data_IF_062056719867
#
_entry.id   IF_062056719867
#
_cell.length_a   1.000
_cell.length_b   1.000
_cell.length_c   1.000
_cell.angle_alpha   90.00
_cell.angle_beta   90.00
_cell.angle_gamma   90.00
#
_symmetry.space_group_name_H-M   'P 1'
#
loop_
_entity.id
_entity.type
_entity.pdbx_description
1 polymer ?
#
# COMPACT_ATOMS: atom_id res chain seq x y z
N UNK A 1 7.41 9.06 6.32
CA UNK A 1 6.87 8.64 5.19
C UNK A 1 4.83 9.23 5.04
N UNK A 2 3.99 9.28 5.86
CA UNK A 2 2.90 9.82 6.36
C UNK A 2 3.32 11.43 5.62
N UNK A 3 4.22 12.29 6.15
CA UNK A 3 4.89 13.57 5.35
C UNK A 3 4.87 13.73 3.87
N UNK A 4 5.62 12.67 3.40
CA UNK A 4 6.07 12.51 2.06
C UNK A 4 4.43 12.41 1.11
N UNK A 5 3.64 11.41 1.55
CA UNK A 5 2.34 11.14 1.00
C UNK A 5 1.69 12.55 0.90
N UNK A 6 1.50 13.04 2.51
CA UNK A 6 0.78 14.04 2.38
C UNK A 6 1.39 15.68 1.69
N UNK A 7 2.30 15.54 1.12
CA UNK A 7 3.25 16.64 0.88
C UNK A 7 2.85 16.66 -0.76
N UNK A 8 2.93 15.65 -1.35
CA UNK A 8 3.29 15.08 -2.74
C UNK A 8 1.92 15.29 -3.06
N UNK A 9 0.58 14.40 -2.47
CA UNK A 9 -0.84 14.95 -2.52
C UNK A 9 -1.13 16.28 -2.88
N UNK A 10 -0.86 17.05 -1.54
CA UNK A 10 -0.68 18.53 -1.62
C UNK A 10 -0.61 19.52 -2.49
N UNK A 11 0.71 18.80 -3.62
CA UNK A 11 1.46 19.57 -4.27
C UNK A 11 0.58 18.93 -5.66
N UNK A 12 -0.06 17.79 -5.85
CA UNK A 12 -0.99 17.10 -6.94
C UNK A 12 -2.12 18.69 -7.34
N UNK A 13 -2.47 18.83 -6.07
CA UNK A 13 -3.55 19.97 -5.72
C UNK A 13 -3.56 21.37 -6.05
N UNK A 14 -2.28 21.51 -6.43
CA UNK A 14 -1.55 23.03 -6.11
C UNK A 14 -1.38 23.69 -5.02
N UNK A 15 -1.95 22.71 -3.59
CA UNK A 15 -2.04 23.76 -2.30
C UNK A 15 -3.21 23.96 -2.16
N UNK A 16 -4.21 24.10 -3.06
CA UNK A 16 -5.51 24.47 -3.43
C UNK A 16 -7.13 23.58 -2.54
N UNK A 17 -7.11 24.00 -0.82
CA UNK A 17 -7.86 22.62 -0.34
C UNK A 17 -8.99 23.59 0.39
N UNK A 18 -9.80 24.13 -0.58
CA UNK A 18 -11.24 24.70 -0.85
C UNK A 18 -12.21 23.86 -0.65
N UNK A 19 -12.46 23.26 -1.49
CA UNK A 19 -13.41 21.98 -1.75
C UNK A 19 -12.76 20.79 -2.14
N UNK A 20 -12.88 19.60 -1.26
CA UNK A 20 -12.09 18.40 -1.40
C UNK A 20 -13.53 17.85 -1.67
N UNK A 21 -12.94 16.77 -3.07
CA UNK A 21 -13.68 15.96 -3.77
C UNK A 21 -13.37 14.85 -2.66
N UNK A 22 -14.15 13.45 -2.75
CA UNK A 22 -13.91 12.14 -2.52
C UNK A 22 -12.93 12.43 -4.12
N UNK A 23 -12.94 12.32 -5.07
CA UNK A 23 -11.78 11.85 -6.17
C UNK A 23 -10.60 12.80 -6.02
N UNK A 24 -10.72 13.62 -5.33
CA UNK A 24 -9.15 14.48 -4.88
C UNK A 24 -8.52 13.56 -3.44
N UNK A 25 -9.47 12.75 -2.60
CA UNK A 25 -8.94 12.23 -1.17
C UNK A 25 -8.77 10.83 -1.45
N UNK A 26 -9.14 10.33 -2.72
CA UNK A 26 -9.29 9.19 -2.74
C UNK A 26 -7.49 8.61 -3.43
N UNK A 27 -6.76 9.17 -3.55
CA UNK A 27 -5.26 8.67 -4.17
C UNK A 27 -4.19 9.00 -2.43
N UNK A 28 -4.69 9.67 -2.21
CA UNK A 28 -4.07 10.06 -0.62
C UNK A 28 -3.51 8.68 0.49
N UNK A 29 -5.31 8.46 0.17
CA UNK A 29 -5.19 7.39 0.80
C UNK A 29 -4.45 5.96 0.32
N UNK A 30 -4.29 5.87 -1.23
CA UNK A 30 -3.53 5.26 -1.74
C UNK A 30 -1.91 5.24 -1.57
N UNK A 31 -1.37 6.36 -1.43
CA UNK A 31 -0.14 6.74 -1.03
C UNK A 31 0.38 6.63 0.42
N UNK A 32 -0.81 7.01 1.69
CA UNK A 32 -0.81 6.63 2.58
C UNK A 32 -0.44 5.35 2.68
N UNK A 33 -1.74 4.47 2.88
CA UNK A 33 -1.48 2.84 2.47
C UNK A 33 -0.29 1.71 2.16
N UNK A 34 0.37 2.32 1.01
CA UNK A 34 1.49 2.10 0.36
C UNK A 34 2.88 2.42 1.15
N UNK A 35 2.81 3.88 1.26
CA UNK A 35 4.15 4.23 2.03
C UNK A 35 3.94 3.73 3.73
N UNK A 36 3.18 3.51 4.53
CA UNK A 36 3.26 3.18 5.72
C UNK A 36 3.50 1.27 5.36
N UNK A 37 2.97 0.48 4.32
CA UNK A 37 2.97 -0.68 4.41
C UNK A 37 5.27 -1.11 4.38
N UNK A 38 5.45 -0.05 3.12
CA UNK A 38 6.51 -0.29 2.55
C UNK A 38 7.40 -0.30 4.08
N UNK A 39 6.69 1.41 4.85
CA UNK A 39 7.91 1.45 5.45
C UNK A 39 8.10 0.32 7.24
N UNK A 40 7.22 -0.60 7.36
CA UNK A 40 7.17 -1.85 7.98
C UNK A 40 8.21 -2.77 7.36
N UNK A 41 8.12 -3.02 6.20
CA UNK A 41 9.62 -3.69 5.26
C UNK A 41 10.68 -3.07 5.46
N UNK A 42 11.05 -1.91 5.44
CA UNK A 42 12.01 -1.14 5.80
C UNK A 42 12.20 -0.93 7.39
N UNK A 43 11.51 -0.72 8.32
CA UNK A 43 11.99 -1.20 9.70
C UNK A 43 12.54 -2.23 10.16
N UNK A 44 11.79 -3.42 9.52
CA UNK A 44 12.53 -4.61 9.97
C UNK A 44 13.63 -5.02 9.01
N UNK A 45 13.63 -4.62 7.88
CA UNK A 45 15.11 -4.59 7.29
C UNK A 45 16.03 -3.94 7.99
N UNK A 46 15.76 -2.54 8.69
CA UNK A 46 17.00 -2.00 9.65
C UNK A 46 17.20 -1.95 11.16
N UNK A 47 16.12 -2.89 11.71
CA UNK A 47 16.25 -3.66 13.03
C UNK A 47 17.11 -5.16 12.86
N UNK A 48 17.18 -5.72 11.58
CA UNK A 48 17.91 -6.74 11.25
C UNK A 48 18.81 -5.99 11.19
N UNK A 49 19.65 -4.99 10.69
CA UNK A 49 21.12 -5.11 10.12
C UNK A 49 21.57 -3.81 11.87
N UNK A 50 20.98 -3.29 12.16
CA UNK A 50 20.86 -2.40 13.41
C UNK A 50 21.04 -2.82 14.66
N UNK A 51 20.08 -4.26 14.83
CA UNK A 51 19.49 -5.07 16.08
C UNK A 51 19.19 -4.30 16.95
N UNK A 52 18.40 -3.07 16.75
CA UNK A 52 17.76 -1.89 17.78
C UNK A 52 16.21 -2.76 17.62
N UNK A 53 15.49 -2.64 18.89
CA UNK A 53 14.52 -3.09 19.20
C UNK A 53 13.22 -2.49 19.26
N UNK A 54 12.02 -3.46 18.87
CA UNK A 54 10.81 -2.78 17.93
C UNK A 54 10.40 -2.11 19.29
N UNK A 55 9.83 -0.88 18.54
CA UNK A 55 8.42 0.15 19.45
C UNK A 55 7.16 -0.37 19.36
N UNK A 56 6.77 -0.77 20.63
CA UNK A 56 5.99 -0.99 21.09
C UNK A 56 4.58 -0.99 20.15
N UNK A 57 4.49 0.61 20.32
CA UNK A 57 3.63 1.56 19.81
C UNK A 57 3.31 1.51 17.95
N UNK A 58 4.75 1.03 17.52
CA UNK A 58 4.52 1.37 16.32
C UNK A 58 4.01 0.74 15.51
N UNK A 59 4.14 -0.85 15.35
CA UNK A 59 3.56 -1.76 14.24
C UNK A 59 1.51 -1.48 14.69
N UNK A 60 1.04 -1.96 15.88
CA UNK A 60 -0.38 -1.33 16.36
C UNK A 60 -0.97 -0.68 15.73
N UNK A 61 -0.18 1.02 15.86
CA UNK A 61 -0.89 2.13 15.49
C UNK A 61 -0.90 2.30 13.81
N UNK A 62 0.30 1.61 13.18
CA UNK A 62 0.58 2.05 11.99
C UNK A 62 -0.33 0.57 10.61
N UNK A 63 -0.89 -0.13 11.35
CA UNK A 63 -1.60 -1.15 11.09
C UNK A 63 -3.22 -0.67 11.01
N UNK A 64 -3.72 0.11 12.12
CA UNK A 64 -4.67 0.64 11.64
C UNK A 64 -4.87 1.54 10.80
N UNK A 65 -4.27 2.14 10.74
CA UNK A 65 -3.35 3.31 9.47
C UNK A 65 -3.81 2.85 7.75
N UNK A 66 -2.94 1.83 7.88
CA UNK A 66 -2.97 0.76 6.54
C UNK A 66 -4.32 0.55 6.48
N UNK A 67 -4.90 -0.35 7.48
CA UNK A 67 -6.48 -1.10 7.08
C UNK A 67 -7.06 0.31 7.17
N UNK A 68 -7.17 1.28 7.78
CA UNK A 68 -8.11 2.48 7.08
C UNK A 68 -8.06 3.17 5.98
N UNK A 69 -6.44 3.39 5.19
CA UNK A 69 -6.33 3.86 4.37
C UNK A 69 -6.56 2.70 3.01
N UNK A 70 -6.61 1.37 2.63
CA UNK A 70 -6.78 0.37 2.01
C UNK A 70 -8.58 0.40 2.06
N UNK A 71 -9.39 0.69 2.83
CA UNK A 71 -10.41 0.84 2.74
C UNK A 71 -10.95 2.03 1.99
N UNK A 72 -10.24 3.28 2.63
CA UNK A 72 -10.60 4.39 1.76
C UNK A 72 -10.59 4.33 0.40
N UNK A 73 -9.45 4.39 0.43
CA UNK A 73 -8.38 4.40 -1.10
C UNK A 73 -9.97 3.71 -2.51
N UNK A 74 -10.16 2.33 -2.51
CA UNK A 74 -11.24 2.02 -3.13
C UNK A 74 -12.30 2.41 -2.29
N UNK A 75 -12.85 2.27 -1.62
CA UNK A 75 -14.12 2.67 -0.89
C UNK A 75 -14.36 4.21 -1.02
N UNK A 76 -13.76 5.07 -1.26
CA UNK A 76 -14.21 6.58 -1.70
C UNK A 76 -14.59 6.77 -3.07
N UNK A 77 -13.51 6.03 -3.95
CA UNK A 77 -13.78 6.07 -5.58
C UNK A 77 -15.06 5.19 -5.60
N UNK A 78 -15.94 3.60 -5.26
CA UNK A 78 -16.72 3.50 -5.41
C UNK A 78 -18.09 3.95 -4.83
N UNK A 79 -18.02 4.64 -3.89
CA UNK A 79 -18.88 5.46 -3.35
C UNK A 79 -19.35 6.89 -4.01
N UNK A 80 -18.28 7.93 -4.67
CA UNK A 80 -18.60 8.62 -5.64
C UNK A 80 -18.56 8.52 -6.95
N UNK A 81 -18.61 7.08 -7.47
CA UNK A 81 -18.75 7.03 -8.99
C UNK A 81 -20.11 6.28 -8.47
N UNK A 82 -20.87 5.82 -6.96
CA UNK A 82 -22.00 5.26 -7.24
C UNK A 82 -22.94 6.47 -7.10
N UNK A 83 -22.54 7.32 -6.38
CA UNK A 83 -23.88 9.33 -6.04
C UNK A 83 -23.47 9.57 -7.76
N UNK A 84 -22.34 9.02 -8.70
CA UNK A 84 -22.24 9.47 -9.86
C UNK A 84 -23.56 8.74 -10.86
N UNK A 85 -24.16 8.45 -10.39
CA UNK A 85 -25.16 7.04 -10.99
C UNK A 85 -24.31 5.80 -11.78
N UNK A 86 -23.12 5.68 -11.58
CA UNK A 86 -22.74 4.17 -11.73
C UNK A 86 -22.58 3.05 -10.64
N UNK A 87 -23.47 1.93 -10.87
CA UNK A 87 -23.34 0.76 -10.44
C UNK A 87 -21.80 0.49 -9.93
N UNK A 88 -21.63 0.31 -8.41
CA UNK A 88 -20.31 -0.57 -8.03
C UNK A 88 -19.24 -1.60 -9.06
N UNK A 89 -20.15 -2.15 -9.69
CA UNK A 89 -19.83 -3.63 -10.65
C UNK A 89 -18.97 -2.51 -12.06
N UNK A 90 -19.00 -1.33 -12.10
CA UNK A 90 -18.52 -0.92 -13.44
C UNK A 90 -17.03 -0.87 -13.11
N UNK A 91 -16.13 -0.83 -11.40
CA UNK A 91 -14.92 -0.82 -11.41
C UNK A 91 -14.16 -1.92 -12.22
N UNK A 92 -15.10 -2.51 -12.62
CA UNK A 92 -14.10 -3.83 -12.92
C UNK A 92 -13.89 -4.00 -14.66
N UNK A 93 -14.70 -2.87 -15.24
CA UNK A 93 -14.45 -1.97 -16.20
C UNK A 93 -13.15 -1.17 -16.27
N UNK A 94 -12.69 -0.70 -15.34
CA UNK A 94 -11.82 0.17 -15.49
C UNK A 94 -10.15 0.38 -15.68
N UNK A 95 -10.24 -1.41 -16.50
CA UNK A 95 -8.73 -1.85 -17.06
C UNK A 95 -7.85 -2.60 -15.83
N UNK A 96 -7.12 -3.41 -16.95
CA UNK A 96 -6.41 -4.35 -15.98
C UNK A 96 -5.71 -4.16 -14.95
N UNK A 97 -5.06 -2.70 -14.90
CA UNK A 97 -3.87 -2.04 -13.49
C UNK A 97 -5.50 -2.07 -12.08
N UNK A 98 -6.56 -1.99 -12.82
CA UNK A 98 -7.59 -1.33 -11.57
C UNK A 98 -8.04 -3.10 -11.06
N UNK A 99 -8.04 -4.22 -12.08
CA UNK A 99 -8.07 -5.36 -11.42
C UNK A 99 -7.07 -5.59 -10.58
N UNK A 100 -6.03 -5.48 -11.21
CA UNK A 100 -4.25 -5.77 -9.99
C UNK A 100 -4.61 -5.28 -8.60
N UNK A 101 -4.79 -4.02 -8.64
CA UNK A 101 -5.35 -3.72 -7.89
C UNK A 101 -6.15 -3.81 -6.51
N UNK A 102 -7.77 -4.79 -6.89
CA UNK A 102 -8.16 -5.02 -6.75
C UNK A 102 -8.07 -6.15 -6.03
N UNK A 103 -7.11 -7.21 -6.86
CA UNK A 103 -6.45 -8.60 -6.40
C UNK A 103 -5.56 -7.97 -5.59
N UNK A 104 -4.95 -7.20 -5.35
CA UNK A 104 -3.57 -6.74 -4.26
C UNK A 104 -4.67 -6.27 -2.77
N UNK A 105 -5.69 -5.58 -3.25
CA UNK A 105 -6.35 -5.56 -1.71
C UNK A 105 -6.77 -6.48 -1.32
N UNK A 106 -7.28 -7.84 -2.11
CA UNK A 106 -8.28 -8.86 -1.53
C UNK A 106 -6.84 -9.32 -0.17
N UNK A 107 -5.54 -9.62 -1.09
CA UNK A 107 -4.89 -10.35 -0.15
C UNK A 107 -4.08 -9.42 0.84
N UNK A 108 -4.20 -8.50 0.96
CA UNK A 108 -3.74 -7.03 2.19
C UNK A 108 -4.98 -7.12 3.27
N UNK A 109 -6.32 -7.44 2.66
CA UNK A 109 -7.32 -7.91 3.61
C UNK A 109 -7.13 -9.38 4.47
N UNK A 110 -7.12 -10.63 3.47
CA UNK A 110 -6.49 -11.81 4.03
C UNK A 110 -5.32 -11.40 4.90
N UNK A 111 -3.78 -10.69 4.99
CA UNK A 111 -3.31 -10.57 5.47
C UNK A 111 -3.32 -10.43 6.74
N UNK A 112 -4.03 -9.11 7.12
CA UNK A 112 -4.58 -7.99 7.73
C UNK A 112 -4.97 -9.19 8.95
N UNK A 113 -6.00 -10.42 8.19
CA UNK A 113 -6.41 -11.74 9.76
C UNK A 113 -5.72 -12.24 10.12
N UNK A 114 -4.09 -11.80 9.89
CA UNK A 114 -3.18 -12.94 10.88
C UNK A 114 -2.87 -13.24 12.18
N UNK A 115 -4.26 -12.57 13.24
CA UNK A 115 -3.64 -12.93 14.50
C UNK A 115 -4.50 -14.32 14.97
N UNK A 116 -5.06 -14.41 13.41
CA UNK A 116 -6.60 -15.46 13.69
C UNK A 116 -5.61 -17.07 13.10
N UNK A 117 -4.74 -16.32 12.29
CA UNK A 117 -4.92 -18.05 10.95
C UNK A 117 -3.17 -18.10 10.71
N UNK A 118 -2.26 -17.60 11.97
CA UNK A 118 -0.75 -17.31 11.53
C UNK A 118 -0.56 -19.12 12.01
N UNK A 119 -1.06 -19.69 12.45
CA UNK A 119 0.05 -21.16 12.99
C UNK A 119 -0.65 -21.76 11.68
N UNK A 120 -1.46 -21.68 10.88
CA UNK A 120 -2.13 -22.40 9.69
C UNK A 120 -0.43 -23.30 8.48
N UNK A 121 -0.67 -24.41 8.18
CA UNK A 121 0.19 -24.41 7.36
C UNK A 121 0.16 -23.92 5.84
N UNK A 122 -1.21 -23.31 5.51
CA UNK A 122 -0.93 -22.40 4.24
C UNK A 122 -0.88 -21.24 4.21
N UNK A 123 -0.98 -20.65 5.54
CA UNK A 123 -0.54 -19.03 5.84
C UNK A 123 0.94 -18.37 5.26
N UNK A 124 1.81 -19.35 5.16
CA UNK A 124 2.76 -19.11 4.38
C UNK A 124 2.81 -18.82 2.70
N UNK A 125 1.64 -19.35 2.33
CA UNK A 125 1.52 -18.87 0.91
C UNK A 125 0.70 -17.46 0.80
N UNK A 126 0.11 -16.96 1.98
CA UNK A 126 -0.38 -15.90 2.02
C UNK A 126 0.83 -14.80 2.06
N UNK A 127 1.90 -15.18 3.65
CA UNK A 127 2.68 -14.27 3.36
C UNK A 127 3.60 -13.69 2.05
N UNK A 128 4.01 -14.82 1.24
CA UNK A 128 4.56 -14.64 -0.19
C UNK A 128 3.78 -14.22 -1.23
N UNK A 129 2.04 -14.18 -1.15
CA UNK A 129 1.05 -13.76 -1.55
C UNK A 129 1.29 -12.15 -1.48
N UNK A 130 1.05 -12.02 -0.51
CA UNK A 130 1.33 -10.60 0.76
C UNK A 130 2.90 -9.48 -0.05
N UNK A 131 3.95 -10.36 -0.39
CA UNK A 131 4.70 -9.55 -1.12
C UNK A 131 4.80 -9.48 -2.08
N UNK A 132 4.20 -10.38 -2.86
CA UNK A 132 3.75 -10.19 -4.70
C UNK A 132 2.67 -9.02 -4.83
N UNK A 133 1.69 -9.20 -3.86
CA UNK A 133 0.92 -7.84 -4.00
C UNK A 133 1.73 -6.94 -3.70
N UNK A 134 2.44 -6.36 -2.76
CA UNK A 134 3.36 -4.97 -2.35
C UNK A 134 4.23 -4.77 -3.91
N UNK A 135 4.55 -5.80 -4.79
CA UNK A 135 5.08 -5.62 -5.70
C UNK A 135 4.14 -4.76 -7.19
N UNK A 136 2.97 -5.83 -7.06
CA UNK A 136 2.37 -5.70 -8.07
C UNK A 136 1.49 -3.76 -8.02
N UNK A 137 1.27 -3.40 -6.45
CA UNK A 137 0.77 -2.11 -5.97
C UNK A 137 1.73 -1.29 -6.64
N UNK A 138 2.99 -1.30 -6.56
CA UNK A 138 3.81 -0.46 -7.45
C UNK A 138 3.58 -0.51 -8.64
N UNK A 139 3.28 -1.15 -9.60
CA UNK A 139 3.04 -1.30 -11.00
C UNK A 139 1.62 -0.58 -11.50
N UNK A 140 0.63 -0.96 -10.08
CA UNK A 140 -0.97 -0.15 -10.45
C UNK A 140 -0.63 1.35 -9.81
N UNK A 141 0.42 1.47 -9.30
CA UNK A 141 0.19 3.15 -9.25
C UNK A 141 1.16 3.77 -9.97
N UNK A 142 2.11 3.09 -10.49
CA UNK A 142 2.44 3.93 -11.86
C UNK A 142 2.18 3.61 -12.92
N UNK A 143 1.04 3.13 -12.99
CA UNK A 143 0.17 2.97 -14.41
C UNK A 143 -0.96 4.15 -14.19
N UNK A 144 -1.66 3.79 -13.05
CA UNK A 144 -2.90 4.35 -12.89
C UNK A 144 -2.50 5.75 -11.74
N UNK A 145 -1.70 6.06 -10.94
CA UNK A 145 -1.51 7.54 -10.00
C UNK A 145 -1.28 8.30 -10.99
N UNK A 146 -2.15 9.35 -10.58
CA UNK A 146 -1.86 10.79 -11.27
C UNK A 146 -0.97 11.68 -10.53
N UNK A 147 -0.48 11.54 -9.12
CA UNK A 147 0.42 12.30 -8.37
C UNK A 147 1.58 11.63 -8.88
N UNK A 148 1.93 10.53 -9.48
CA UNK A 148 3.22 10.01 -9.78
C UNK A 148 3.68 10.52 -10.62
N UNK A 149 2.93 11.12 -11.63
CA UNK A 149 3.01 12.03 -13.20
C UNK A 149 3.78 13.03 -12.32
N UNK A 150 4.05 13.48 -11.42
CA UNK A 150 4.65 14.62 -10.53
C UNK A 150 6.50 14.05 -10.59
N UNK A 151 6.96 14.50 -11.73
CA UNK A 151 8.52 13.91 -12.39
C UNK A 151 9.40 13.12 -11.40
N UNK A 152 9.49 14.55 -10.41
CA UNK A 152 10.60 13.49 -8.93
C UNK A 152 9.99 12.71 -8.53
N UNK A 153 8.54 12.66 -7.83
CA UNK A 153 8.38 11.46 -7.55
C UNK A 153 8.14 10.01 -8.02
N UNK A 154 8.27 10.39 -9.07
CA UNK A 154 8.58 8.64 -9.78
C UNK A 154 9.48 7.91 -9.51
N UNK A 155 10.85 8.78 -9.12
CA UNK A 155 12.07 8.52 -8.89
C UNK A 155 11.66 8.01 -7.62
N UNK A 156 11.01 8.78 -6.52
CA UNK A 156 11.11 8.16 -5.03
C UNK A 156 10.44 7.08 -5.76
N UNK A 157 9.44 6.73 -6.22
CA UNK A 157 8.56 5.44 -6.33
C UNK A 157 9.85 4.43 -6.66
N UNK A 158 10.38 4.43 -7.89
CA UNK A 158 11.13 3.52 -8.66
C UNK A 158 11.95 3.05 -7.27
N UNK A 159 12.97 4.06 -6.28
CA UNK A 159 13.39 3.80 -5.27
C UNK A 159 12.38 2.92 -4.04
N UNK A 160 11.70 3.22 -3.56
CA UNK A 160 10.68 2.61 -2.78
C UNK A 160 10.25 0.82 -3.84
N UNK A 161 10.54 0.93 -5.05
CA UNK A 161 10.32 -0.44 -5.43
C UNK A 161 11.70 -1.17 -5.52
N UNK A 162 13.30 -0.62 -5.96
CA UNK A 162 13.98 -1.08 -5.44
C UNK A 162 14.35 -1.72 -4.58
N UNK A 163 13.73 -0.73 -3.52
CA UNK A 163 14.26 -1.23 -2.19
C UNK A 163 13.68 -2.65 -1.29
N UNK A 164 12.57 -2.10 -1.73
CA UNK A 164 11.13 -2.96 -1.66
C UNK A 164 11.49 -4.70 -2.13
N UNK A 165 12.05 -5.26 -3.37
CA UNK A 165 12.62 -6.19 -3.77
C UNK A 165 14.04 -6.35 -3.15
N UNK A 166 14.65 -5.93 -2.37
CA UNK A 166 15.91 -5.75 -1.62
C UNK A 166 15.31 -6.45 -0.50
N UNK A 167 14.19 -6.04 0.50
CA UNK A 167 13.73 -6.03 1.44
C UNK A 167 13.07 -7.91 1.45
N UNK A 168 12.45 -7.61 0.30
CA UNK A 168 11.70 -9.26 0.02
C UNK A 168 12.58 -10.41 -0.15
N UNK A 169 13.86 -10.28 -1.10
CA UNK A 169 14.81 -11.44 -1.34
C UNK A 169 15.46 -11.48 0.02
N UNK A 170 16.15 -10.29 1.03
CA UNK A 170 16.49 -10.93 2.29
C UNK A 170 15.55 -11.32 3.49
N UNK A 171 14.42 -11.41 3.86
CA UNK A 171 13.56 -11.77 4.26
C UNK A 171 13.14 -13.34 3.95
N UNK A 172 13.43 -13.41 2.95
CA UNK A 172 13.36 -14.85 2.14
C UNK A 172 14.50 -15.54 2.52
N UNK A 173 15.82 -15.26 2.67
CA UNK A 173 16.82 -16.02 2.64
C UNK A 173 16.89 -16.00 4.41
N UNK A 174 16.85 -15.36 4.89
CA UNK A 174 16.64 -14.92 6.50
C UNK A 174 15.96 -16.10 6.68
N UNK A 175 14.22 -16.60 6.53
CA UNK A 175 13.40 -17.37 6.43
C UNK A 175 14.01 -19.31 5.86
N UNK A 176 14.62 -19.03 5.00
CA UNK A 176 15.60 -20.25 4.82
C UNK A 176 16.70 -21.11 5.86
N UNK A 177 17.09 -19.68 6.48
CA UNK A 177 18.95 -20.02 7.46
C UNK A 177 18.15 -20.38 9.02
N UNK A 178 16.51 -19.82 9.26
CA UNK A 178 15.98 -19.82 10.50
C UNK A 178 15.56 -21.63 10.63
N UNK A 179 15.84 -22.25 9.44
CA UNK A 179 15.46 -23.92 9.82
C UNK A 179 16.23 -24.42 9.77
#
# INVERSE_FOLDING_TARGET
MVGLSVFVWGQGLAWQFGELSGYQLFPLFGLLAFTVMWAHYAVYFLQQIFKFGEDRWYLPITRYIVLFSLLMHPGLLIWMRWRDGFPPSTIFGLGGWVLVGIASWFIFMIFESHRWYRDQAWWRWITWANGVAMILIIFHALNLGSDLQIGWFRWVWYFFGVSLVVFLIKEYYDSRRGR
#
